data_IF_991350188414
#
_entry.id   IF_991350188414
#
_cell.length_a   1.000
_cell.length_b   1.000
_cell.length_c   1.000
_cell.angle_alpha   90.00
_cell.angle_beta   90.00
_cell.angle_gamma   90.00
#
_symmetry.space_group_name_H-M   'P 1'
#
loop_
_entity.id
_entity.type
_entity.pdbx_description
1 polymer ?
#
# COMPACT_ATOMS: atom_id res chain seq x y z
N UNK A 1 45.21 -4.89 -3.96
CA UNK A 1 44.80 -6.15 -3.34
C UNK A 1 44.38 -7.07 -3.93
N UNK A 2 45.01 -8.21 -4.19
CA UNK A 2 44.85 -9.43 -5.07
C UNK A 2 43.35 -9.42 -4.55
N UNK A 3 42.51 -10.52 -5.58
CA UNK A 3 41.14 -10.79 -5.45
C UNK A 3 41.01 -11.56 -4.45
N UNK A 4 40.29 -11.54 -3.53
CA UNK A 4 39.81 -12.92 -2.63
C UNK A 4 39.32 -14.17 -3.53
N UNK A 5 39.59 -15.24 -4.07
CA UNK A 5 39.24 -16.26 -4.62
C UNK A 5 38.01 -17.17 -3.56
N UNK A 6 37.11 -17.34 -4.07
CA UNK A 6 35.75 -18.56 -3.44
C UNK A 6 35.32 -19.17 -3.99
N UNK A 7 35.52 -20.59 -3.91
CA UNK A 7 34.99 -21.73 -4.78
C UNK A 7 33.54 -22.12 -3.80
N UNK A 8 32.11 -22.18 -4.73
CA UNK A 8 30.88 -22.36 -4.60
C UNK A 8 30.47 -23.44 -5.35
N UNK A 9 29.77 -24.58 -4.62
CA UNK A 9 29.39 -25.53 -4.91
C UNK A 9 27.84 -24.89 -5.40
N UNK A 10 27.40 -25.33 -6.58
CA UNK A 10 26.06 -25.35 -7.01
C UNK A 10 25.19 -26.49 -7.35
N UNK A 11 23.57 -25.96 -7.11
CA UNK A 11 22.80 -27.68 -7.66
C UNK A 11 22.95 -27.00 -9.27
N UNK A 12 21.84 -28.31 -9.75
CA UNK A 12 21.90 -27.86 -11.52
C UNK A 12 20.70 -26.46 -11.50
N UNK A 13 20.19 -26.51 -10.90
CA UNK A 13 18.96 -25.52 -10.57
C UNK A 13 19.83 -23.94 -10.67
N UNK A 14 20.40 -23.91 -9.99
CA UNK A 14 21.42 -22.65 -9.32
C UNK A 14 22.36 -22.33 -10.51
N UNK A 15 23.19 -23.16 -11.22
CA UNK A 15 24.00 -23.34 -11.97
C UNK A 15 23.72 -22.70 -13.47
N UNK A 16 22.14 -23.38 -13.79
CA UNK A 16 21.48 -22.99 -14.39
C UNK A 16 21.08 -21.49 -15.34
N UNK A 17 20.04 -21.34 -13.60
CA UNK A 17 20.25 -20.19 -13.58
C UNK A 17 21.43 -19.09 -13.66
N UNK A 18 22.37 -19.45 -13.39
CA UNK A 18 23.32 -17.99 -13.46
C UNK A 18 24.27 -18.46 -14.54
N UNK A 19 23.94 -19.75 -15.46
CA UNK A 19 24.19 -19.23 -17.05
C UNK A 19 23.35 -18.73 -17.90
N UNK A 20 22.10 -18.54 -16.91
CA UNK A 20 20.76 -17.93 -18.32
C UNK A 20 21.12 -16.67 -17.96
N UNK A 21 21.34 -16.04 -16.47
CA UNK A 21 21.41 -14.44 -16.16
C UNK A 21 23.08 -14.17 -17.19
N UNK A 22 23.85 -14.74 -17.00
CA UNK A 22 25.10 -14.46 -17.70
C UNK A 22 25.32 -14.35 -19.24
N UNK A 23 23.94 -15.28 -19.80
CA UNK A 23 23.61 -14.99 -21.22
C UNK A 23 22.74 -13.83 -21.56
N UNK A 24 22.04 -13.74 -20.62
CA UNK A 24 20.87 -12.46 -21.27
C UNK A 24 21.54 -11.19 -20.97
N UNK A 25 22.48 -11.08 -19.80
CA UNK A 25 22.93 -9.66 -19.39
C UNK A 25 24.10 -9.60 -20.40
N UNK A 26 24.66 -10.65 -20.74
CA UNK A 26 26.33 -10.58 -21.41
C UNK A 26 27.54 -10.34 -20.62
N UNK A 27 27.00 -10.91 -19.32
CA UNK A 27 27.97 -10.48 -18.08
C UNK A 27 28.59 -12.26 -17.95
N UNK A 28 30.01 -11.75 -17.45
CA UNK A 28 30.73 -13.06 -16.72
C UNK A 28 30.05 -13.36 -15.66
N UNK A 29 30.16 -14.80 -15.84
CA UNK A 29 29.47 -15.64 -14.38
C UNK A 29 29.75 -14.74 -12.75
N UNK A 30 31.34 -14.36 -12.93
CA UNK A 30 31.89 -14.02 -11.97
C UNK A 30 31.10 -12.55 -11.29
N UNK A 31 30.85 -12.06 -12.65
CA UNK A 31 30.04 -10.42 -12.51
C UNK A 31 28.69 -10.63 -11.80
N UNK A 32 28.10 -11.64 -12.19
CA UNK A 32 26.66 -11.58 -11.99
C UNK A 32 26.97 -12.03 -10.53
N UNK A 33 27.50 -13.18 -9.98
CA UNK A 33 27.89 -13.10 -8.67
C UNK A 33 27.87 -11.98 -7.62
N UNK A 34 29.05 -11.30 -8.47
CA UNK A 34 29.62 -10.20 -7.67
C UNK A 34 28.05 -9.19 -7.54
N UNK A 35 27.63 -8.85 -8.86
CA UNK A 35 25.83 -8.17 -8.52
C UNK A 35 25.08 -8.55 -7.74
N UNK A 36 25.12 -10.22 -7.50
CA UNK A 36 24.10 -10.98 -7.10
C UNK A 36 24.36 -10.67 -5.35
N UNK A 37 25.37 -10.75 -4.85
CA UNK A 37 26.03 -10.78 -3.25
C UNK A 37 25.59 -9.07 -2.92
N UNK A 38 25.90 -8.28 -3.97
CA UNK A 38 25.73 -6.49 -3.19
C UNK A 38 24.45 -6.43 -3.37
N UNK A 39 23.72 -6.99 -4.13
CA UNK A 39 22.23 -6.87 -4.24
C UNK A 39 21.80 -7.05 -3.19
N UNK A 40 21.75 -8.59 -3.08
CA UNK A 40 21.60 -9.29 -1.58
C UNK A 40 22.00 -8.33 -0.31
N UNK A 41 22.64 -7.87 -0.15
CA UNK A 41 23.25 -7.17 0.91
C UNK A 41 22.82 -6.10 1.31
N UNK A 42 22.62 -5.02 -0.02
CA UNK A 42 22.12 -3.62 0.13
C UNK A 42 20.17 -3.83 0.06
N UNK A 43 19.73 -5.07 -0.36
CA UNK A 43 18.27 -5.10 -0.35
C UNK A 43 17.72 -5.87 0.81
N UNK A 44 18.56 -6.55 1.73
CA UNK A 44 17.84 -7.82 2.86
C UNK A 44 16.80 -7.49 3.75
N UNK A 45 16.58 -5.77 3.79
CA UNK A 45 15.55 -5.22 4.01
C UNK A 45 14.03 -6.23 3.53
N UNK A 46 14.28 -6.59 1.65
CA UNK A 46 13.03 -7.31 1.08
C UNK A 46 12.87 -8.74 1.66
N UNK A 47 13.99 -9.48 2.82
CA UNK A 47 13.77 -10.61 3.17
C UNK A 47 12.08 -10.76 4.01
N UNK A 48 12.45 -9.53 4.58
CA UNK A 48 11.17 -9.63 5.43
C UNK A 48 10.03 -9.37 4.69
N UNK A 49 8.97 -10.59 4.78
CA UNK A 49 7.86 -10.49 3.71
C UNK A 49 6.53 -9.29 3.95
N UNK A 50 6.61 -8.45 5.27
CA UNK A 50 6.14 -7.30 5.78
C UNK A 50 6.55 -6.39 4.68
N UNK A 51 7.80 -6.22 4.88
CA UNK A 51 8.26 -4.76 3.83
C UNK A 51 8.25 -4.89 2.55
N UNK A 52 8.51 -6.37 2.16
CA UNK A 52 7.98 -6.68 0.93
C UNK A 52 6.83 -6.46 0.30
N UNK A 53 5.63 -7.13 1.09
CA UNK A 53 4.58 -6.70 0.55
C UNK A 53 4.04 -5.22 0.36
N UNK A 54 4.39 -4.45 1.19
CA UNK A 54 4.63 -2.61 1.03
C UNK A 54 5.38 -2.43 0.11
N UNK A 55 6.03 -2.55 -0.28
CA UNK A 55 6.97 -2.59 -1.65
C UNK A 55 6.63 -2.97 -2.89
N UNK A 56 5.39 -4.04 -2.95
CA UNK A 56 4.93 -4.24 -3.89
C UNK A 56 3.84 -3.25 -3.93
N UNK A 57 2.71 -2.95 -3.10
CA UNK A 57 1.93 -2.09 -2.74
C UNK A 57 2.05 -0.92 -3.42
N UNK A 58 3.23 -0.35 -3.43
CA UNK A 58 3.92 1.07 -3.27
C UNK A 58 4.32 1.21 -4.90
N UNK A 59 4.53 -0.36 -5.77
CA UNK A 59 4.52 -0.59 -7.20
C UNK A 59 3.22 -0.65 -7.84
N UNK A 60 2.54 -1.17 -7.37
CA UNK A 60 1.26 -1.18 -7.75
C UNK A 60 0.66 0.24 -7.92
N UNK A 61 0.17 0.45 -6.78
CA UNK A 61 -0.11 2.41 -6.66
C UNK A 61 0.05 2.94 -7.88
N UNK A 62 1.58 3.11 -7.74
CA UNK A 62 2.07 4.51 -8.31
C UNK A 62 2.73 3.59 -9.85
N UNK A 63 3.05 2.59 -9.82
CA UNK A 63 3.07 2.17 -11.81
C UNK A 63 1.88 2.18 -12.73
N UNK A 64 0.74 2.35 -12.47
CA UNK A 64 -0.55 2.64 -12.94
C UNK A 64 -0.73 4.07 -13.22
N UNK A 65 0.15 4.82 -12.92
CA UNK A 65 -0.78 6.26 -12.79
C UNK A 65 -1.77 6.94 -12.07
N UNK A 66 -2.32 5.93 -11.17
CA UNK A 66 -3.65 6.64 -10.84
C UNK A 66 -3.19 6.90 -9.84
N UNK A 67 -1.91 7.01 -9.09
CA UNK A 67 -1.44 7.28 -7.45
C UNK A 67 0.04 8.72 -7.88
N UNK A 68 -0.47 9.74 -6.82
CA UNK A 68 0.24 10.60 -6.90
C UNK A 68 1.49 10.49 -5.33
N UNK A 69 2.70 10.66 -4.84
CA UNK A 69 3.06 11.21 -3.86
C UNK A 69 2.83 12.54 -3.28
N UNK A 70 2.20 12.48 -2.67
CA UNK A 70 2.16 13.85 -1.35
C UNK A 70 2.36 14.13 -0.44
N UNK A 71 3.23 15.19 0.51
CA UNK A 71 3.45 15.67 1.68
C UNK A 71 2.55 15.71 2.23
N UNK A 72 2.41 15.24 3.77
CA UNK A 72 1.08 15.01 4.61
C UNK A 72 1.03 16.54 4.75
N UNK A 73 1.61 17.57 4.67
CA UNK A 73 1.18 18.91 5.54
C UNK A 73 0.47 19.25 4.16
N UNK A 74 1.09 19.54 2.99
CA UNK A 74 0.04 19.46 1.88
C UNK A 74 -1.46 19.22 1.76
N UNK A 75 -1.16 17.70 2.02
CA UNK A 75 -2.72 16.79 1.63
C UNK A 75 -4.06 17.77 2.87
N UNK A 76 -2.98 17.78 4.55
CA UNK A 76 -3.56 18.62 5.20
C UNK A 76 -4.01 19.86 4.79
N UNK A 77 -3.53 20.40 4.61
CA UNK A 77 -3.86 22.20 3.51
C UNK A 77 -4.98 21.87 2.65
N UNK A 78 -4.79 21.16 1.30
CA UNK A 78 -5.80 20.76 0.56
C UNK A 78 -7.33 20.61 1.28
N UNK A 79 -7.19 19.71 2.82
CA UNK A 79 -8.23 19.14 3.33
C UNK A 79 -8.63 20.47 4.37
N UNK A 80 -8.08 21.32 4.68
CA UNK A 80 -8.44 22.53 5.11
C UNK A 80 -8.99 23.42 4.45
N UNK A 81 -8.44 23.32 3.49
CA UNK A 81 -8.71 24.55 2.08
C UNK A 81 -10.61 23.77 1.22
N UNK A 82 -10.38 22.72 1.15
CA UNK A 82 -12.25 22.08 1.02
C UNK A 82 -12.80 22.73 2.13
N UNK A 83 -12.90 22.40 3.39
CA UNK A 83 -13.56 22.83 4.34
C UNK A 83 -14.15 24.17 5.02
N UNK A 84 -13.03 24.95 4.33
CA UNK A 84 -13.61 26.08 4.21
C UNK A 84 -14.20 26.58 3.39
N UNK A 85 -14.39 25.99 1.96
CA UNK A 85 -14.52 26.85 0.88
C UNK A 85 -16.64 26.96 0.92
N UNK A 86 -16.79 27.71 0.37
CA UNK A 86 -18.38 27.71 0.54
C UNK A 86 -19.14 26.33 -0.18
N UNK A 87 -18.13 25.92 -1.26
CA UNK A 87 -18.68 25.00 -2.13
C UNK A 87 -18.39 23.45 -1.35
N UNK A 88 -17.77 22.97 -0.26
CA UNK A 88 -17.57 21.84 0.13
C UNK A 88 -18.31 20.56 0.34
N UNK A 89 -19.62 21.08 0.32
CA UNK A 89 -20.44 19.96 0.27
C UNK A 89 -20.70 19.15 -1.37
N UNK A 90 -19.99 19.90 -2.61
CA UNK A 90 -20.17 19.54 -3.85
C UNK A 90 -18.58 18.80 -3.80
N UNK A 91 -17.50 18.88 -3.11
CA UNK A 91 -16.61 18.48 -3.05
C UNK A 91 -17.33 16.63 -2.59
N UNK A 92 -17.56 16.39 -0.97
CA UNK A 92 -17.91 15.90 -0.62
C UNK A 92 -18.66 14.54 -1.71
N UNK A 93 -19.71 15.01 -2.10
CA UNK A 93 -21.02 14.45 -3.04
C UNK A 93 -19.78 13.72 -4.06
N UNK A 94 -18.78 14.71 -4.87
CA UNK A 94 -17.95 14.01 -6.22
C UNK A 94 -17.21 13.32 -4.99
N UNK A 95 -16.50 13.15 -3.68
CA UNK A 95 -15.78 12.43 -3.49
C UNK A 95 -16.64 10.81 -3.02
N UNK A 96 -17.97 11.06 -2.83
CA UNK A 96 -18.42 10.01 -2.54
C UNK A 96 -18.84 9.19 -3.93
N UNK A 97 -19.13 9.82 -5.17
CA UNK A 97 -19.24 9.10 -6.47
C UNK A 97 -17.70 8.51 -6.86
N UNK A 98 -16.36 9.00 -6.39
CA UNK A 98 -14.96 8.39 -6.61
C UNK A 98 -14.58 7.13 -5.53
N UNK A 99 -15.55 7.46 -4.35
CA UNK A 99 -15.33 5.78 -3.91
C UNK A 99 -16.26 4.65 -4.05
N UNK A 100 -17.12 5.27 -4.97
CA UNK A 100 -18.47 4.11 -5.52
C UNK A 100 -17.44 3.81 -6.50
N UNK A 101 -16.62 4.49 -7.59
CA UNK A 101 -15.94 4.38 -8.48
C UNK A 101 -14.89 3.25 -8.19
N UNK A 102 -13.96 3.34 -7.46
CA UNK A 102 -13.49 2.72 -7.07
C UNK A 102 -13.57 1.22 -6.36
N UNK A 103 -14.94 1.18 -6.06
CA UNK A 103 -15.25 -0.29 -5.47
C UNK A 103 -15.34 -1.20 -6.95
N UNK A 104 -15.95 -0.04 -8.02
CA UNK A 104 -16.03 -1.34 -9.24
C UNK A 104 -14.68 -1.61 -9.81
N UNK A 105 -13.75 -0.68 -9.78
CA UNK A 105 -12.67 -0.83 -10.32
C UNK A 105 -11.55 -1.95 -9.55
N UNK A 106 -11.88 -1.93 -8.37
CA UNK A 106 -11.09 -2.71 -7.38
C UNK A 106 -11.83 -4.10 -7.22
N UNK A 107 -12.95 -4.59 -7.75
CA UNK A 107 -13.88 -5.95 -6.98
C UNK A 107 -13.22 -7.29 -7.34
N UNK A 108 -12.67 -6.91 -8.12
CA UNK A 108 -11.31 -8.25 -8.02
C UNK A 108 -10.24 -8.62 -7.29
N UNK A 109 -10.11 -7.44 -7.14
CA UNK A 109 -8.51 -6.94 -6.02
C UNK A 109 -8.40 -7.22 -4.75
N UNK A 110 -9.69 -6.43 -4.24
CA UNK A 110 -10.52 -6.39 -2.82
C UNK A 110 -11.65 -7.02 -2.59
N UNK A 111 -11.28 -7.98 -2.02
CA UNK A 111 -12.69 -8.57 -1.16
C UNK A 111 -13.33 -8.87 -0.40
N UNK A 112 -12.20 -8.50 0.75
CA UNK A 112 -12.70 -8.03 2.42
C UNK A 112 -12.24 -6.66 2.83
N UNK A 113 -12.85 -6.05 3.89
CA UNK A 113 -12.64 -4.96 4.67
C UNK A 113 -11.37 -4.84 4.92
N UNK A 114 -10.82 -6.17 5.09
CA UNK A 114 -9.37 -5.67 5.95
C UNK A 114 -8.15 -5.56 5.05
N UNK A 115 -8.99 -6.30 3.41
CA UNK A 115 -8.28 -5.57 2.40
C UNK A 115 -7.90 -4.32 1.88
N UNK A 116 -9.25 -3.79 1.86
CA UNK A 116 -9.31 -2.37 1.78
C UNK A 116 -8.79 -1.58 2.78
N UNK A 117 -8.92 -1.93 4.01
CA UNK A 117 -8.13 -1.19 4.63
C UNK A 117 -6.71 -1.08 5.01
N UNK A 118 -6.15 -2.03 4.38
CA UNK A 118 -4.64 -2.03 4.41
C UNK A 118 -4.02 -1.60 3.02
N UNK A 119 -5.42 -2.09 2.40
CA UNK A 119 -4.68 -0.96 0.39
C UNK A 119 -4.65 0.89 1.08
N UNK A 120 -6.02 1.35 2.02
CA UNK A 120 -5.81 3.03 2.53
C UNK A 120 -5.08 2.57 3.27
N UNK A 121 -4.21 2.28 4.16
CA UNK A 121 -3.20 2.38 5.26
C UNK A 121 -1.89 2.30 4.42
N UNK A 122 -1.63 1.70 3.21
CA UNK A 122 -0.49 2.04 2.04
C UNK A 122 -0.66 3.31 1.35
N UNK A 123 -1.60 4.46 1.18
CA UNK A 123 -1.61 5.25 0.69
C UNK A 123 -2.03 6.07 2.08
N UNK A 124 -1.14 6.14 2.92
CA UNK A 124 -0.74 7.37 3.85
C UNK A 124 -2.14 7.61 4.96
N UNK A 125 -3.46 7.13 4.84
CA UNK A 125 -4.42 8.36 5.00
C UNK A 125 -4.56 7.70 6.72
N UNK A 126 -4.13 6.78 7.37
CA UNK A 126 -4.15 6.20 8.53
C UNK A 126 -3.59 4.96 8.51
N UNK A 127 -3.12 4.64 9.99
CA UNK A 127 -2.64 3.16 10.25
C UNK A 127 -3.77 2.36 10.90
N UNK A 128 -3.33 1.04 10.59
CA UNK A 128 -4.69 0.03 10.48
C UNK A 128 -4.57 -0.29 11.91
N UNK A 129 -5.02 -0.75 13.31
CA UNK A 129 -4.99 -1.70 14.61
C UNK A 129 -6.02 -2.36 14.32
N UNK A 130 -5.67 -3.92 13.92
CA UNK A 130 -6.58 -4.99 14.25
C UNK A 130 -7.02 -5.16 15.31
N UNK A 131 -8.28 -4.95 16.12
CA UNK A 131 -9.04 -5.54 17.37
C UNK A 131 -9.41 -7.08 17.47
N UNK A 132 -9.64 -7.32 16.32
CA UNK A 132 -10.37 -8.81 15.85
C UNK A 132 -10.28 -9.17 14.12
N UNK A 133 -11.09 -10.18 13.63
CA UNK A 133 -11.42 -10.16 12.73
C UNK A 133 -12.51 -8.46 11.81
N UNK A 134 -13.80 -8.41 12.78
CA UNK A 134 -14.55 -7.27 12.10
C UNK A 134 -14.03 -6.03 13.43
N UNK A 135 -13.58 -6.14 14.23
CA UNK A 135 -12.98 -4.58 14.70
C UNK A 135 -11.71 -4.07 14.24
N UNK A 136 -11.63 -2.86 13.57
CA UNK A 136 -10.58 -2.30 13.62
C UNK A 136 -10.68 -0.53 14.02
N UNK A 137 -9.28 -0.34 14.59
CA UNK A 137 -9.09 0.53 14.67
C UNK A 137 -8.31 1.63 13.77
N UNK A 138 -8.52 3.04 13.59
CA UNK A 138 -7.66 3.70 11.89
C UNK A 138 -7.73 4.97 13.05
N UNK A 139 -5.83 4.86 12.99
CA UNK A 139 -5.21 5.59 13.78
C UNK A 139 -4.61 6.90 12.67
N UNK A 140 -5.40 7.88 12.61
CA UNK A 140 -4.85 9.17 11.57
C UNK A 140 -3.73 10.05 12.24
N UNK A 141 -3.01 10.92 11.46
CA UNK A 141 -2.20 11.31 11.51
C UNK A 141 -3.00 13.16 12.18
N UNK A 142 -3.72 13.44 12.04
CA UNK A 142 -4.92 14.66 12.72
C UNK A 142 -5.92 14.49 12.45
N UNK A 143 -7.37 15.10 12.57
CA UNK A 143 -8.82 15.14 12.55
C UNK A 143 -9.13 15.66 11.49
N UNK A 144 -8.84 16.41 10.14
CA UNK A 144 -8.85 16.72 9.16
C UNK A 144 -9.26 15.86 8.19
N UNK A 145 -8.53 14.53 7.70
CA UNK A 145 -8.84 13.79 6.98
C UNK A 145 -9.80 12.61 7.72
N UNK A 146 -10.32 13.14 8.57
CA UNK A 146 -11.47 11.90 9.32
C UNK A 146 -12.75 11.94 8.48
N UNK A 147 -13.36 12.90 7.92
CA UNK A 147 -14.32 13.01 6.91
C UNK A 147 -14.32 12.44 6.08
N UNK A 148 -12.98 12.77 5.66
CA UNK A 148 -12.22 12.14 4.14
C UNK A 148 -12.73 10.66 4.15
N UNK A 149 -12.03 10.05 4.95
CA UNK A 149 -11.59 8.54 5.15
C UNK A 149 -12.99 7.79 5.56
N UNK A 150 -13.80 8.43 6.78
CA UNK A 150 -15.24 7.86 6.78
C UNK A 150 -16.10 8.05 6.07
N UNK A 151 -16.33 9.21 4.55
CA UNK A 151 -17.16 9.02 4.11
C UNK A 151 -17.07 7.99 2.80
N UNK A 152 -15.55 7.81 2.64
CA UNK A 152 -15.04 6.85 1.53
C UNK A 152 -15.01 5.32 2.21
N UNK A 153 -15.35 4.92 3.12
CA UNK A 153 -15.34 3.87 3.95
C UNK A 153 -16.78 3.48 3.71
N UNK A 154 -17.83 4.32 4.12
CA UNK A 154 -18.77 4.03 3.65
C UNK A 154 -19.56 4.11 2.75
N UNK A 155 -19.46 4.65 1.71
CA UNK A 155 -19.77 4.33 0.33
C UNK A 155 -18.94 2.74 -0.38
N UNK A 156 -17.56 2.48 0.25
CA UNK A 156 -16.77 1.43 -0.43
C UNK A 156 -17.92 0.29 0.08
N UNK A 157 -17.84 0.59 1.57
CA UNK A 157 -18.90 -0.97 2.43
C UNK A 157 -19.91 -0.92 2.01
N UNK A 158 -20.85 0.07 1.38
CA UNK A 158 -22.13 0.15 0.92
C UNK A 158 -22.06 -1.33 -0.42
N UNK A 159 -21.19 -0.30 -1.02
CA UNK A 159 -21.05 -0.97 -2.62
C UNK A 159 -20.05 -2.38 -2.30
N UNK A 160 -19.78 -3.10 -1.10
CA UNK A 160 -19.56 -4.09 -1.11
C UNK A 160 -20.58 -5.23 -0.63
N UNK A 161 -21.28 -4.70 -0.26
CA UNK A 161 -22.67 -4.97 0.97
C UNK A 161 -22.42 -5.37 1.85
N UNK A 162 -21.24 -5.02 2.63
CA UNK A 162 -20.91 -4.81 3.76
C UNK A 162 -21.14 -4.03 4.65
N UNK A 163 -21.92 -4.47 6.34
CA UNK A 163 -22.60 -3.52 6.95
C UNK A 163 -21.59 -2.95 7.88
N UNK A 164 -21.13 -2.01 7.77
CA UNK A 164 -19.85 -0.99 8.77
C UNK A 164 -20.82 -0.24 9.83
N UNK A 165 -20.37 -0.40 11.10
CA UNK A 165 -20.35 0.44 12.13
C UNK A 165 -19.16 1.53 12.17
N UNK A 166 -18.71 2.69 11.41
CA UNK A 166 -17.98 3.50 11.47
C UNK A 166 -18.36 4.98 12.81
N UNK A 167 -17.50 4.83 14.06
CA UNK A 167 -17.56 5.33 15.13
C UNK A 167 -15.89 6.64 15.04
N UNK A 168 -16.45 8.05 15.02
CA UNK A 168 -15.28 8.73 15.69
C UNK A 168 -14.83 8.80 16.69
N UNK A 169 -13.84 8.70 17.15
CA UNK A 169 -13.12 9.27 18.17
C UNK A 169 -12.67 10.59 17.76
N UNK A 170 -11.32 10.66 18.88
CA UNK A 170 -10.02 11.77 17.98
C UNK A 170 -9.96 11.14 17.23
N UNK A 171 -8.47 11.41 16.87
CA UNK A 171 -7.91 10.93 15.84
C UNK A 171 -7.80 9.81 15.35
N UNK A 172 -9.04 9.16 15.51
CA UNK A 172 -9.40 7.77 15.05
C UNK A 172 -10.76 7.33 14.87
N UNK A 173 -10.46 6.51 14.14
CA UNK A 173 -12.27 6.31 13.28
C UNK A 173 -11.99 4.57 13.83
N UNK A 174 -13.59 4.51 15.01
CA UNK A 174 -13.35 2.57 14.61
C UNK A 174 -14.20 2.01 13.86
N UNK A 175 -13.76 1.20 13.12
CA UNK A 175 -14.56 0.38 11.97
C UNK A 175 -14.91 -1.00 12.72
N UNK A 176 -16.55 -1.51 12.94
CA UNK A 176 -17.05 -2.31 13.17
C UNK A 176 -18.11 -3.18 12.15
N UNK A 177 -17.80 -3.89 11.36
CA UNK A 177 -18.30 -5.01 10.17
C UNK A 177 -19.16 -5.56 11.31
N UNK A 178 -20.62 -5.84 10.67
CA UNK A 178 -21.73 -6.32 11.33
C UNK A 178 -22.01 -7.17 9.92
N UNK A 179 -21.79 -8.68 10.55
CA UNK A 179 -22.27 -10.00 9.43
C UNK A 179 -23.70 -9.81 9.72
#
# INVERSE_FOLDING_TARGET
MSPTRITVAFDSSTANLLEKISKEDGLSQSEVMRRALRFYSENRVLENVETRKKVYTYMDLLLNGEHVILDVDHWLLFLKLVESCPSAEKFWEEHRDVARSHREQLKAKVLTAEELLTRLEACNFFRVTKNSNEDFTLVLGSELPKTFVRLFLEEYFAGMGVKAEIKENLAKLRVAIKL
#
